data_IF_827164019815
#
_entry.id   IF_827164019815
#
_cell.length_a   1.000
_cell.length_b   1.000
_cell.length_c   1.000
_cell.angle_alpha   90.00
_cell.angle_beta   90.00
_cell.angle_gamma   90.00
#
_symmetry.space_group_name_H-M   'P 1'
#
loop_
_entity.id
_entity.type
_entity.pdbx_description
1 polymer ?
#
# COMPACT_ATOMS: atom_id res chain seq x y z
N UNK A 1 -14.64 -10.36 1.16
CA UNK A 1 -15.70 -10.71 1.90
C UNK A 1 -16.68 -10.83 1.41
N UNK A 2 -17.38 -12.81 1.59
CA UNK A 2 -18.53 -12.71 1.03
C UNK A 2 -19.19 -13.03 2.18
N UNK A 3 -20.85 -12.45 2.31
CA UNK A 3 -21.37 -12.67 3.56
C UNK A 3 -22.21 -13.37 2.12
N UNK A 4 -22.56 -14.76 2.52
CA UNK A 4 -23.66 -15.49 1.69
C UNK A 4 -25.48 -15.53 2.31
N UNK A 5 -25.43 -13.83 2.64
CA UNK A 5 -26.67 -14.38 3.00
C UNK A 5 -27.57 -13.59 1.87
N UNK A 6 -28.50 -14.15 1.47
CA UNK A 6 -29.65 -14.21 -0.22
C UNK A 6 -30.56 -13.10 0.47
N UNK A 7 -29.97 -12.92 2.11
CA UNK A 7 -31.25 -11.53 1.92
C UNK A 7 -31.35 -10.69 1.60
N UNK A 8 -31.85 -10.22 0.59
CA UNK A 8 -32.48 -9.17 -0.68
C UNK A 8 -33.11 -8.12 0.08
N UNK A 9 -32.73 -7.59 1.08
CA UNK A 9 -33.35 -6.74 1.85
C UNK A 9 -32.91 -5.52 1.18
N UNK A 10 -33.90 -4.64 0.54
CA UNK A 10 -33.76 -3.37 0.54
C UNK A 10 -33.08 -2.32 1.78
N UNK A 11 -32.11 -1.65 1.49
CA UNK A 11 -31.46 -0.83 2.56
C UNK A 11 -32.29 0.30 2.35
N UNK A 12 -32.74 0.76 3.33
CA UNK A 12 -33.44 1.91 3.57
C UNK A 12 -33.03 3.28 4.74
N UNK A 13 -32.80 4.37 4.05
CA UNK A 13 -32.27 5.22 5.01
C UNK A 13 -33.30 6.49 5.71
N UNK A 14 -34.38 6.73 6.22
CA UNK A 14 -35.75 7.10 6.09
C UNK A 14 -36.39 6.33 5.12
N UNK A 15 -37.50 7.18 4.25
CA UNK A 15 -37.95 7.41 3.32
C UNK A 15 -36.76 6.75 2.11
N UNK A 16 -36.10 6.81 1.81
CA UNK A 16 -35.34 6.91 1.03
C UNK A 16 -35.00 5.43 0.70
N UNK A 17 -34.68 4.75 -0.53
CA UNK A 17 -34.35 3.11 -1.14
C UNK A 17 -32.95 3.27 -1.34
N UNK A 18 -32.08 3.18 -1.15
CA UNK A 18 -30.56 3.25 -1.06
C UNK A 18 -30.20 1.91 -2.21
N UNK A 19 -29.87 2.39 -3.64
CA UNK A 19 -29.31 1.77 -4.76
C UNK A 19 -28.14 0.64 -4.37
N UNK A 20 -28.19 -0.59 -4.23
CA UNK A 20 -27.65 -1.55 -4.58
C UNK A 20 -26.38 -1.84 -5.20
N UNK A 21 -25.17 -0.98 -5.16
CA UNK A 21 -24.07 -0.89 -6.42
C UNK A 21 -23.14 -2.31 -5.99
N UNK A 22 -22.73 -2.61 -6.75
CA UNK A 22 -21.35 -4.26 -7.27
C UNK A 22 -19.96 -3.20 -6.51
N UNK A 23 -19.78 -1.86 -6.80
CA UNK A 23 -18.79 -0.89 -6.91
C UNK A 23 -19.13 0.39 -6.11
N UNK A 24 -18.64 0.72 -5.01
CA UNK A 24 -18.82 2.14 -4.18
C UNK A 24 -17.57 2.82 -4.22
N UNK A 25 -17.73 4.16 -4.80
CA UNK A 25 -16.44 4.90 -3.89
C UNK A 25 -16.80 5.54 -3.25
N UNK A 26 -15.84 5.24 -2.08
CA UNK A 26 -15.84 5.89 -0.45
C UNK A 26 -14.72 6.81 -0.24
N UNK A 27 -14.15 8.15 -0.13
CA UNK A 27 -13.02 8.52 0.28
C UNK A 27 -12.09 8.54 -0.80
N UNK A 28 -12.20 8.62 -1.75
CA UNK A 28 -11.49 8.26 -2.98
C UNK A 28 -11.21 6.47 -2.72
N UNK A 29 -11.23 5.31 -2.11
CA UNK A 29 -11.40 4.19 -2.41
C UNK A 29 -12.19 3.62 -2.78
N UNK A 30 -12.29 2.43 -3.62
CA UNK A 30 -13.13 1.64 -4.35
C UNK A 30 -13.59 0.91 -3.48
N UNK A 31 -14.38 -0.11 -2.99
CA UNK A 31 -15.10 -0.76 -2.34
C UNK A 31 -16.07 -1.56 -3.02
N UNK A 32 -15.82 -3.06 -3.69
CA UNK A 32 -16.55 -4.32 -4.23
C UNK A 32 -16.73 -5.10 -3.31
N UNK A 33 -18.21 -5.02 -3.48
CA UNK A 33 -19.47 -5.88 -2.74
C UNK A 33 -18.84 -7.32 -2.22
N UNK A 34 -17.86 -8.03 -3.03
CA UNK A 34 -17.24 -9.31 -2.61
C UNK A 34 -16.00 -9.14 -2.08
N UNK A 35 -15.88 -7.55 -1.60
CA UNK A 35 -14.37 -7.15 -0.37
C UNK A 35 -13.61 -8.16 -1.33
N UNK A 36 -13.35 -7.74 -2.47
CA UNK A 36 -11.87 -7.61 -3.54
C UNK A 36 -11.47 -6.54 -3.03
N UNK A 37 -9.70 -6.28 -3.53
CA UNK A 37 -9.48 -4.90 -3.47
C UNK A 37 -8.61 -4.75 -5.12
N UNK A 38 -8.78 -5.56 -5.64
CA UNK A 38 -8.66 -5.24 -7.39
C UNK A 38 -8.75 -3.95 -8.03
N UNK A 39 -10.08 -3.42 -7.41
CA UNK A 39 -10.23 -2.36 -8.50
C UNK A 39 -9.66 -1.05 -7.92
N UNK A 40 -9.42 -1.06 -5.98
CA UNK A 40 -9.14 0.22 -5.53
C UNK A 40 -7.60 -0.24 -6.11
N UNK A 41 -6.54 -1.00 -5.88
CA UNK A 41 -5.56 -1.11 -6.60
C UNK A 41 -5.01 -0.80 -7.79
N UNK A 42 -6.12 -0.97 -8.55
CA UNK A 42 -6.46 -0.42 -10.31
C UNK A 42 -6.43 0.95 -10.34
N UNK A 43 -7.00 1.56 -9.69
CA UNK A 43 -7.39 2.64 -9.59
C UNK A 43 -6.75 3.76 -8.98
N UNK A 44 -5.45 3.39 -7.87
CA UNK A 44 -4.16 3.90 -7.21
C UNK A 44 -3.30 3.84 -8.39
N UNK A 45 -3.04 3.09 -9.04
CA UNK A 45 -2.22 2.55 -10.16
C UNK A 45 -2.62 3.62 -11.12
N UNK A 46 -3.78 3.33 -11.86
CA UNK A 46 -4.32 4.94 -12.67
C UNK A 46 -4.07 5.91 -12.04
N UNK A 47 -4.36 6.49 -11.00
CA UNK A 47 -4.35 7.87 -10.37
C UNK A 47 -2.90 8.15 -9.86
N UNK A 48 -1.62 7.21 -9.82
CA UNK A 48 -0.15 7.26 -9.71
C UNK A 48 0.39 8.15 -10.61
N UNK A 49 -0.22 7.15 -12.27
CA UNK A 49 0.19 7.47 -13.34
C UNK A 49 -0.37 8.71 -13.99
N UNK A 50 -1.38 9.16 -13.53
CA UNK A 50 -2.30 10.42 -14.32
C UNK A 50 -1.02 11.46 -13.30
N UNK A 51 -0.76 11.46 -12.08
CA UNK A 51 -0.13 12.24 -11.44
C UNK A 51 1.23 12.31 -11.76
N UNK A 52 1.79 10.91 -12.25
CA UNK A 52 3.39 11.03 -12.98
C UNK A 52 3.29 11.51 -14.43
N UNK A 53 2.66 11.33 -14.85
CA UNK A 53 2.33 12.02 -16.33
C UNK A 53 2.18 13.95 -15.93
N UNK A 54 1.77 14.64 -15.12
CA UNK A 54 1.95 15.43 -15.06
C UNK A 54 3.17 16.03 -14.39
N UNK A 55 3.95 15.69 -13.79
CA UNK A 55 5.22 15.88 -13.72
C UNK A 55 6.67 15.28 -14.52
N UNK A 56 6.33 14.86 -15.49
CA UNK A 56 7.51 13.68 -16.63
C UNK A 56 8.25 15.27 -17.23
N UNK A 57 7.71 16.41 -17.41
CA UNK A 57 8.72 17.67 -17.92
C UNK A 57 9.74 17.45 -17.06
N UNK A 58 9.72 17.30 -15.48
CA UNK A 58 10.97 17.76 -14.73
C UNK A 58 11.70 16.62 -14.42
N UNK A 59 11.14 15.25 -14.03
CA UNK A 59 12.14 13.78 -13.51
C UNK A 59 12.14 13.23 -14.15
N UNK A 60 11.96 13.44 -15.56
CA UNK A 60 12.49 12.83 -16.99
C UNK A 60 13.66 13.85 -17.67
N UNK A 61 14.00 14.77 -16.97
CA UNK A 61 15.00 15.75 -17.68
C UNK A 61 16.67 15.36 -17.21
N UNK A 62 17.12 14.83 -18.11
CA UNK A 62 18.55 14.43 -17.96
C UNK A 62 19.36 14.98 -17.06
N UNK A 63 19.04 16.66 -16.99
CA UNK A 63 19.94 17.42 -16.32
C UNK A 63 19.19 17.72 -14.90
N UNK A 64 18.29 17.25 -14.19
CA UNK A 64 17.72 17.24 -12.96
C UNK A 64 18.35 15.85 -12.14
N UNK A 65 19.11 16.12 -11.15
CA UNK A 65 20.11 15.54 -10.30
C UNK A 65 18.77 14.22 -10.02
N UNK A 66 19.39 12.83 -10.09
CA UNK A 66 18.49 11.40 -9.98
C UNK A 66 18.05 11.62 -8.45
N UNK A 67 19.04 11.98 -7.43
CA UNK A 67 18.22 12.56 -6.28
C UNK A 67 17.22 13.53 -5.92
N UNK A 68 16.73 14.34 -6.42
CA UNK A 68 16.14 15.23 -6.63
C UNK A 68 14.70 14.39 -7.15
N UNK A 69 14.88 13.71 -8.80
CA UNK A 69 14.06 12.69 -9.16
C UNK A 69 13.27 11.30 -7.85
N UNK A 70 14.28 11.09 -6.89
CA UNK A 70 14.10 10.20 -6.55
C UNK A 70 12.63 10.70 -4.77
N UNK A 71 13.48 12.35 -4.65
CA UNK A 71 12.41 12.50 -3.90
C UNK A 71 11.06 13.23 -4.77
N UNK A 72 10.88 13.63 -5.77
CA UNK A 72 9.60 13.72 -6.41
C UNK A 72 8.95 12.66 -6.45
N UNK A 73 9.13 11.68 -6.58
CA UNK A 73 8.84 9.96 -6.52
C UNK A 73 8.24 9.91 -4.95
N UNK A 74 9.15 10.24 -4.06
CA UNK A 74 8.73 10.16 -2.95
C UNK A 74 7.58 10.88 -2.22
N UNK A 75 7.73 11.82 -2.39
CA UNK A 75 6.88 13.26 -2.39
C UNK A 75 5.26 12.95 -2.68
N UNK A 76 5.24 12.84 -4.18
CA UNK A 76 4.41 13.15 -5.06
C UNK A 76 3.59 11.97 -5.76
N UNK A 77 3.95 11.35 -5.81
CA UNK A 77 3.81 9.81 -6.67
C UNK A 77 3.11 8.86 -5.84
N UNK A 78 4.61 8.16 -4.76
CA UNK A 78 3.92 6.98 -3.56
C UNK A 78 2.92 7.05 -2.74
N UNK A 79 2.70 8.54 -2.45
CA UNK A 79 1.52 8.83 -1.52
C UNK A 79 0.55 8.73 -2.18
N UNK A 80 -0.32 8.35 -3.69
CA UNK A 80 -0.48 8.64 -4.86
C UNK A 80 -1.31 6.98 -4.47
N UNK A 81 -0.17 6.43 -4.75
CA UNK A 81 -0.12 4.62 -5.28
C UNK A 81 -0.16 4.24 -3.84
N UNK A 82 -0.11 4.65 -2.80
CA UNK A 82 0.20 3.73 -1.69
C UNK A 82 -1.27 4.15 -0.40
N UNK A 83 -2.30 5.13 -1.19
CA UNK A 83 -3.70 5.73 -0.27
C UNK A 83 -4.51 3.89 -0.57
N UNK A 84 -4.91 4.11 0.87
CA UNK A 84 -5.71 2.95 1.63
C UNK A 84 -5.17 1.63 1.84
N UNK A 85 -3.91 1.63 1.48
CA UNK A 85 -2.82 0.27 1.61
C UNK A 85 -3.00 -0.19 2.91
N UNK A 86 -3.12 0.84 4.01
CA UNK A 86 -3.51 0.20 5.49
C UNK A 86 -4.21 -0.78 5.53
N UNK A 87 -5.32 -0.49 4.51
CA UNK A 87 -7.10 -1.21 4.47
C UNK A 87 -6.55 -3.00 3.76
N UNK A 88 -5.80 -2.76 2.86
CA UNK A 88 -5.57 -3.85 1.69
C UNK A 88 -5.03 -5.22 2.60
N UNK A 89 -5.97 -6.18 2.35
CA UNK A 89 -5.11 -7.61 2.26
C UNK A 89 -4.23 -7.81 1.17
N UNK A 90 -3.14 -7.31 1.38
CA UNK A 90 -2.53 -7.90 0.11
C UNK A 90 -1.77 -9.50 0.17
N UNK A 91 -2.29 -9.63 -1.47
CA UNK A 91 -1.93 -11.14 -1.48
C UNK A 91 -0.26 -10.83 -2.67
N UNK A 92 0.31 -11.74 -2.95
CA UNK A 92 1.15 -11.77 -3.91
C UNK A 92 0.77 -11.31 -5.38
N UNK A 93 0.23 -11.34 -5.58
CA UNK A 93 -0.56 -10.89 -7.18
C UNK A 93 -0.57 -9.73 -7.32
N UNK A 94 -0.70 -8.73 -5.73
CA UNK A 94 -0.92 -7.64 -5.72
C UNK A 94 0.03 -6.73 -5.32
N UNK A 95 0.60 -7.49 -4.66
CA UNK A 95 2.54 -7.17 -4.61
C UNK A 95 2.91 -7.30 -5.85
N UNK A 96 2.96 -7.95 -6.71
CA UNK A 96 3.38 -7.86 -7.45
C UNK A 96 3.10 -6.69 -8.63
N UNK A 97 1.77 -6.38 -8.88
CA UNK A 97 1.48 -5.45 -9.91
C UNK A 97 2.12 -4.17 -9.43
N UNK A 98 1.85 -3.73 -7.50
CA UNK A 98 2.34 -2.96 -7.26
C UNK A 98 3.86 -2.63 -7.96
N UNK A 99 4.72 -3.54 -7.65
CA UNK A 99 6.25 -3.21 -7.88
C UNK A 99 6.45 -3.96 -9.05
N UNK A 100 5.75 -4.35 -9.93
CA UNK A 100 6.28 -3.85 -11.05
C UNK A 100 5.66 -2.16 -11.42
N UNK A 101 4.71 -2.01 -11.66
CA UNK A 101 3.93 -0.33 -11.42
C UNK A 101 5.24 0.61 -10.83
N UNK A 102 5.48 0.18 -10.00
CA UNK A 102 6.54 1.27 -9.18
C UNK A 102 8.26 1.22 -9.95
N UNK A 103 8.83 -0.10 -10.68
CA UNK A 103 9.81 -0.05 -11.65
C UNK A 103 9.56 0.15 -12.43
N UNK A 104 8.61 0.48 -13.24
CA UNK A 104 8.30 1.18 -14.53
C UNK A 104 8.49 2.50 -14.34
N UNK A 105 8.03 3.33 -13.24
CA UNK A 105 7.58 4.79 -12.95
C UNK A 105 9.50 4.74 -13.00
N UNK A 106 10.00 4.33 -12.05
CA UNK A 106 11.55 4.36 -11.57
C UNK A 106 12.43 4.45 -12.94
N UNK A 107 12.41 3.30 -13.14
CA UNK A 107 12.90 2.94 -14.55
C UNK A 107 12.89 3.63 -15.96
N UNK A 108 12.09 4.49 -15.77
CA UNK A 108 11.43 5.80 -17.14
C UNK A 108 12.24 6.87 -16.40
N UNK A 109 12.28 6.97 -15.24
CA UNK A 109 12.82 8.48 -14.79
C UNK A 109 14.39 8.64 -14.73
N UNK A 110 14.60 7.20 -15.08
CA UNK A 110 16.08 7.03 -15.15
C UNK A 110 16.82 6.88 -15.90
N UNK A 111 15.98 7.02 -17.57
CA UNK A 111 15.97 6.65 -18.59
C UNK A 111 16.28 5.18 -19.14
N UNK A 112 16.12 3.98 -18.34
CA UNK A 112 16.65 3.02 -17.94
C UNK A 112 15.86 2.14 -18.78
N UNK A 113 15.51 1.49 -19.64
CA UNK A 113 14.99 -0.18 -20.44
C UNK A 113 15.16 -1.47 -19.90
N UNK A 114 14.78 -2.26 -20.03
CA UNK A 114 14.91 -3.57 -20.08
C UNK A 114 16.25 -3.96 -20.44
N UNK A 115 16.26 -3.46 -21.56
CA UNK A 115 17.18 -3.51 -22.38
C UNK A 115 18.74 -3.97 -21.72
N UNK A 116 18.82 -2.75 -21.18
CA UNK A 116 20.35 -2.24 -20.49
C UNK A 116 20.33 -2.99 -19.25
N UNK A 117 19.58 -4.22 -19.03
CA UNK A 117 19.82 -5.18 -17.68
C UNK A 117 20.38 -4.43 -16.53
N UNK A 118 20.15 -3.29 -16.38
CA UNK A 118 20.28 -3.11 -14.85
C UNK A 118 19.65 -3.18 -13.53
N UNK A 119 20.43 -4.06 -12.80
CA UNK A 119 19.53 -4.44 -11.40
C UNK A 119 18.48 -3.57 -10.98
N UNK A 120 17.07 -4.01 -10.75
CA UNK A 120 16.47 -3.33 -10.01
C UNK A 120 16.53 -2.50 -8.62
N UNK A 121 17.59 -3.60 -7.23
CA UNK A 121 18.11 -2.62 -6.38
C UNK A 121 19.46 -1.39 -6.99
N UNK A 122 19.79 -1.43 -7.58
CA UNK A 122 20.62 -0.37 -8.05
C UNK A 122 19.74 0.70 -8.54
N UNK A 123 18.98 0.74 -9.86
CA UNK A 123 17.93 2.07 -9.45
C UNK A 123 17.00 2.54 -8.29
N UNK A 124 16.41 1.46 -7.39
CA UNK A 124 16.00 1.60 -6.10
C UNK A 124 17.35 2.39 -5.28
N UNK A 125 18.50 1.66 -5.43
CA UNK A 125 19.96 2.71 -4.45
C UNK A 125 19.90 3.98 -4.82
N UNK A 126 20.42 4.59 -6.47
CA UNK A 126 20.07 5.57 -6.85
C UNK A 126 18.97 6.35 -6.80
N UNK A 127 17.82 6.10 -6.34
CA UNK A 127 17.11 7.54 -6.35
C UNK A 127 16.39 7.43 -4.59
N UNK A 128 17.17 6.55 -4.04
CA UNK A 128 17.07 6.48 -2.65
C UNK A 128 15.72 5.98 -2.35
N UNK A 129 15.10 5.03 -2.83
CA UNK A 129 13.75 4.37 -2.73
C UNK A 129 13.57 3.30 -2.68
N UNK A 130 12.76 2.75 -1.18
CA UNK A 130 12.29 1.65 -0.18
C UNK A 130 11.60 0.96 -1.32
N UNK A 131 11.72 -0.69 -1.68
CA UNK A 131 10.31 -0.94 -1.92
C UNK A 131 8.89 -0.83 -1.41
N UNK A 132 7.82 -0.71 -2.33
CA UNK A 132 6.63 -0.03 -2.14
C UNK A 132 5.80 -1.09 -1.11
N UNK A 133 6.69 -2.22 -1.73
CA UNK A 133 5.96 -3.95 -0.26
C UNK A 133 6.10 -3.28 0.76
N UNK A 134 7.06 -2.71 1.27
CA UNK A 134 8.21 -2.37 2.47
C UNK A 134 7.29 -0.77 3.03
N UNK A 135 6.23 -0.52 2.27
CA UNK A 135 5.74 0.65 2.80
C UNK A 135 4.47 0.65 2.66
N UNK A 136 3.48 -0.43 1.54
CA UNK A 136 2.67 -1.01 2.43
C UNK A 136 2.82 -1.91 3.55
N UNK A 137 3.33 -2.63 3.97
CA UNK A 137 3.52 -2.95 5.24
C UNK A 137 3.68 -2.02 6.65
N UNK A 138 4.90 -1.06 6.31
CA UNK A 138 4.84 -0.22 7.24
C UNK A 138 3.56 0.71 7.43
N UNK A 139 2.64 1.08 6.38
CA UNK A 139 1.37 2.00 6.69
C UNK A 139 0.16 0.78 7.44
N UNK A 140 0.06 -0.64 6.66
CA UNK A 140 -0.73 -1.39 7.38
C UNK A 140 -0.60 -1.50 9.16
N UNK A 141 0.84 -1.87 9.48
CA UNK A 141 1.62 -1.69 11.05
C UNK A 141 1.51 -0.67 11.71
N UNK A 142 1.63 0.72 11.04
CA UNK A 142 1.10 2.18 11.40
C UNK A 142 -0.31 2.15 12.10
N UNK A 143 -0.87 1.93 11.22
CA UNK A 143 -2.63 1.85 11.27
C UNK A 143 -3.11 0.95 12.40
N UNK A 144 -2.55 -0.13 12.46
CA UNK A 144 -2.73 -1.24 13.71
C UNK A 144 -2.37 -0.90 14.90
N UNK A 145 -1.39 -0.38 14.62
CA UNK A 145 -0.73 0.24 16.15
C UNK A 145 -1.41 1.32 16.18
N UNK A 146 -2.10 2.18 16.02
CA UNK A 146 -3.22 3.32 16.37
C UNK A 146 -4.58 2.47 16.96
N UNK A 147 -4.88 1.48 16.34
CA UNK A 147 -6.09 1.13 16.38
C UNK A 147 -5.84 0.00 18.10
N UNK A 148 -4.86 0.01 17.98
CA UNK A 148 -4.63 -1.03 19.59
C UNK A 148 -4.62 -0.51 20.81
N UNK A 149 -4.01 1.26 20.43
CA UNK A 149 -3.75 2.17 21.58
C UNK A 149 -5.10 2.48 21.89
N UNK A 150 -6.52 2.72 20.76
CA UNK A 150 -7.39 3.75 21.56
C UNK A 150 -8.52 2.52 22.01
N UNK A 151 -9.85 3.24 22.64
CA UNK A 151 -10.31 2.31 23.38
C UNK A 151 -11.28 1.30 23.31
N UNK A 152 -11.66 0.44 23.41
CA UNK A 152 -12.28 -1.02 23.23
C UNK A 152 -13.82 -0.24 22.40
N UNK A 153 -14.42 0.60 23.06
CA UNK A 153 -15.68 1.03 22.47
C UNK A 153 -15.07 2.31 20.92
N UNK A 154 -13.79 2.35 20.96
CA UNK A 154 -13.51 2.59 19.39
C UNK A 154 -13.74 1.69 17.71
N UNK A 155 -14.48 2.19 17.09
CA UNK A 155 -14.79 1.60 15.79
C UNK A 155 -14.09 0.45 15.11
N UNK A 156 -12.44 0.84 15.35
CA UNK A 156 -12.13 0.49 14.69
C UNK A 156 -11.38 -1.29 15.62
N UNK A 157 -11.67 -0.70 16.43
CA UNK A 157 -11.81 -2.35 17.76
C UNK A 157 -12.55 -3.11 17.60
N UNK A 158 -14.05 -2.51 17.43
CA UNK A 158 -15.49 -3.37 17.06
C UNK A 158 -14.84 -4.08 15.58
N UNK A 159 -14.47 -3.18 15.14
CA UNK A 159 -14.33 -4.10 13.39
C UNK A 159 -13.49 -5.05 13.42
N UNK A 160 -12.33 -5.64 14.57
CA UNK A 160 -11.49 -6.22 14.34
C UNK A 160 -11.84 -7.37 15.01
N UNK A 161 -12.64 -7.13 16.29
CA UNK A 161 -13.19 -8.53 17.03
C UNK A 161 -14.48 -9.18 16.15
N UNK A 162 -15.16 -8.06 15.35
CA UNK A 162 -15.92 -8.41 14.95
C UNK A 162 -16.08 -10.06 14.13
N UNK A 163 -16.24 -11.65 14.43
CA UNK A 163 -16.80 -12.18 13.47
C UNK A 163 -18.00 -12.34 12.59
N UNK A 164 -17.99 -12.07 11.10
CA UNK A 164 -19.04 -12.48 10.42
C UNK A 164 -19.06 -13.71 10.26
N UNK A 165 -20.61 -14.24 10.23
CA UNK A 165 -20.99 -15.56 9.52
C UNK A 165 -21.01 -15.71 8.19
N UNK A 166 -20.12 -17.30 8.43
CA UNK A 166 -19.56 -18.08 7.14
C UNK A 166 -18.73 -18.86 7.20
N UNK A 167 -18.58 -19.79 6.16
CA UNK A 167 -17.41 -20.59 6.34
C UNK A 167 -16.30 -20.34 5.14
N UNK A 168 -15.43 -20.75 5.29
CA UNK A 168 -14.22 -20.58 4.37
C UNK A 168 -14.02 -21.63 3.06
N UNK A 169 -14.26 -21.25 1.93
CA UNK A 169 -14.26 -22.11 0.76
C UNK A 169 -13.01 -22.94 1.08
N UNK A 170 -12.98 -24.04 0.69
CA UNK A 170 -11.67 -25.15 0.47
C UNK A 170 -10.43 -24.72 -0.73
N UNK A 171 -9.53 -24.93 -0.39
CA UNK A 171 -8.79 -25.05 -1.42
C UNK A 171 -7.37 -23.36 -1.28
N UNK A 172 -7.83 -22.26 -2.01
CA UNK A 172 -7.64 -20.88 -2.12
C UNK A 172 -8.27 -19.57 -1.63
N UNK A 173 -8.53 -19.97 -0.11
CA UNK A 173 -9.47 -18.74 0.51
C UNK A 173 -8.88 -17.49 0.36
N UNK A 174 -9.49 -16.16 -0.03
CA UNK A 174 -9.21 -15.00 0.11
C UNK A 174 -8.10 -15.14 1.48
N UNK A 175 -7.36 -14.01 1.69
CA UNK A 175 -6.67 -13.80 2.72
C UNK A 175 -7.54 -12.59 4.19
N UNK A 176 -7.35 -12.83 5.00
CA UNK A 176 -8.12 -11.92 5.80
C UNK A 176 -7.28 -10.94 6.11
N UNK A 177 -7.41 -9.29 6.54
CA UNK A 177 -6.15 -8.67 6.80
C UNK A 177 -5.85 -8.79 8.00
N UNK A 178 -5.96 -9.71 9.13
CA UNK A 178 -5.19 -10.04 10.31
C UNK A 178 -4.43 -10.47 9.83
N UNK A 179 -4.96 -11.35 8.91
CA UNK A 179 -3.49 -12.88 8.79
C UNK A 179 -2.75 -12.18 7.66
N UNK A 180 -2.72 -10.98 7.03
CA UNK A 180 -1.95 -10.12 6.62
C UNK A 180 -0.93 -9.12 7.87
N UNK A 181 -1.91 -8.82 8.86
CA UNK A 181 -1.28 -7.99 10.10
C UNK A 181 -0.67 -8.92 10.64
N UNK A 182 -0.96 -9.94 10.99
CA UNK A 182 0.78 -11.02 11.90
C UNK A 182 1.67 -12.00 10.67
N UNK A 183 0.91 -11.62 9.48
CA UNK A 183 2.30 -12.25 8.89
C UNK A 183 3.51 -10.35 9.00
N UNK A 184 2.44 -9.74 8.88
CA UNK A 184 3.69 -8.64 9.02
C UNK A 184 4.36 -8.22 10.68
N UNK A 185 3.47 -8.50 11.45
CA UNK A 185 4.38 -8.17 12.72
C UNK A 185 4.98 -9.51 12.95
N UNK A 186 5.18 -10.74 12.41
CA UNK A 186 5.90 -11.69 12.26
C UNK A 186 7.64 -11.08 11.32
N UNK A 187 7.11 -10.42 10.36
CA UNK A 187 8.09 -10.47 9.48
C UNK A 187 9.17 -9.24 10.08
N UNK A 188 8.51 -8.13 10.92
CA UNK A 188 9.03 -6.90 11.43
C UNK A 188 10.04 -7.78 12.91
N UNK A 189 9.42 -8.58 13.26
CA UNK A 189 9.77 -8.73 14.84
C UNK A 189 9.01 -7.90 15.97
N UNK A 190 8.11 -7.51 15.52
CA UNK A 190 7.36 -6.77 16.59
C UNK A 190 6.32 -7.94 17.36
N UNK A 191 6.28 -7.01 18.72
CA UNK A 191 5.22 -7.98 19.44
C UNK A 191 4.11 -7.00 19.46
N UNK A 192 2.70 -7.01 19.98
CA UNK A 192 1.41 -6.27 19.94
C UNK A 192 1.30 -6.02 20.52
N UNK A 193 2.46 -6.48 22.43
CA UNK A 193 2.20 -5.42 23.32
C UNK A 193 3.17 -3.91 23.30
N UNK A 194 4.09 -3.91 22.05
CA UNK A 194 5.06 -2.77 21.90
C UNK A 194 4.12 -2.02 21.50
N UNK A 195 2.44 -2.00 21.18
CA UNK A 195 2.09 -1.00 20.50
C UNK A 195 1.73 -0.06 21.53
N UNK A 196 1.61 -0.44 22.64
CA UNK A 196 1.58 0.46 23.20
C UNK A 196 2.48 1.56 23.98
N UNK A 197 3.88 1.40 23.49
CA UNK A 197 5.02 2.88 23.29
C UNK A 197 5.33 2.59 21.97
N UNK A 198 4.17 4.02 21.52
CA UNK A 198 4.30 4.84 20.13
C UNK A 198 5.73 5.10 19.53
N UNK A 199 6.45 5.42 19.82
CA UNK A 199 7.95 6.05 20.12
C UNK A 199 8.61 3.78 19.73
N UNK A 200 8.67 2.73 20.29
CA UNK A 200 9.07 1.70 20.05
C UNK A 200 8.31 1.25 18.73
N UNK A 201 6.71 1.17 19.08
CA UNK A 201 6.19 0.49 17.92
C UNK A 201 6.23 1.34 16.35
N UNK A 202 6.64 2.65 16.18
CA UNK A 202 7.30 3.52 15.37
C UNK A 202 8.65 2.89 14.86
N UNK A 203 9.61 3.00 15.51
CA UNK A 203 10.66 2.65 15.33
C UNK A 203 10.92 0.91 14.93
N UNK A 204 9.70 0.17 15.49
CA UNK A 204 9.99 -0.87 14.60
C UNK A 204 9.60 -1.44 13.59
N UNK A 205 8.28 -0.68 13.48
CA UNK A 205 7.61 -0.40 11.98
C UNK A 205 7.89 0.44 11.05
N UNK A 206 8.72 1.18 11.55
CA UNK A 206 9.06 1.75 10.14
C UNK A 206 9.99 1.39 9.24
N UNK A 207 9.46 1.44 7.75
CA UNK A 207 10.79 1.19 6.64
C UNK A 207 11.02 2.44 6.06
N UNK A 208 12.06 3.27 6.80
CA UNK A 208 13.12 4.33 5.90
C UNK A 208 13.25 3.57 4.94
N UNK A 209 13.29 4.89 3.86
CA UNK A 209 13.98 5.07 2.79
C UNK A 209 15.07 5.17 3.13
N UNK A 210 16.05 4.76 2.49
CA UNK A 210 17.50 4.96 2.33
C UNK A 210 17.85 6.27 2.48
N UNK A 211 18.68 7.22 3.77
CA UNK A 211 18.90 8.46 3.96
C UNK A 211 19.93 8.90 2.38
N UNK A 212 20.05 9.89 2.49
CA UNK A 212 21.28 10.47 1.67
C UNK A 212 22.65 10.54 2.16
N UNK A 213 23.19 9.73 2.58
CA UNK A 213 24.94 9.58 3.19
C UNK A 213 25.73 10.55 1.85
N UNK A 214 26.59 11.15 2.29
CA UNK A 214 27.74 11.99 1.62
C UNK A 214 28.66 10.46 1.25
N UNK A 215 28.59 10.02 1.90
CA UNK A 215 29.55 8.62 1.93
C UNK A 215 28.99 7.65 1.28
N UNK A 216 29.92 7.06 0.03
CA UNK A 216 29.59 6.09 -0.09
C UNK A 216 28.51 5.39 -1.33
N UNK A 217 29.00 6.14 -2.83
CA UNK A 217 28.26 6.35 -4.00
C UNK A 217 29.11 7.13 -5.12
N UNK A 218 29.94 7.65 -4.64
CA UNK A 218 31.13 8.09 -5.60
C UNK A 218 31.98 6.51 -6.14
N UNK A 219 31.59 5.65 -6.26
CA UNK A 219 32.34 4.64 -7.06
C UNK A 219 31.84 3.95 -7.49
N UNK A 220 31.64 4.30 -8.96
CA UNK A 220 31.91 3.60 -10.52
C UNK A 220 30.98 2.64 -10.72
N UNK A 221 30.73 2.22 -12.71
CA UNK A 221 31.59 3.52 -13.41
C UNK A 221 30.45 3.24 -14.74
N UNK A 222 30.69 4.29 -15.07
CA UNK A 222 29.95 4.72 -16.61
C UNK A 222 29.59 3.60 -17.60
#
# INVERSE_FOLDING_TARGET
>A
MACNSTDLTSLRIGDDIVERTDNFRYLGSVLDASGDIDRDIKARISAAWAKWRKVTGVICDPKMPVKLKGQVYKTIIRPVLTYGSEAWPVVERHRQLLHVTEMNMLRWMCGVTRKDRVRNTYIRGSLHVRDIADKLQESRLRWYGHVLRRPASYVGNKCLDMTLPGTRSRGRPKKYWLDVVQYDIRANGVVVRDAEDRAKWRRKCRKADPGFSRAGWDEQPG
#
